data_IF_094961605806
#
_entry.id   IF_094961605806
#
_cell.length_a   1.000
_cell.length_b   1.000
_cell.length_c   1.000
_cell.angle_alpha   90.00
_cell.angle_beta   90.00
_cell.angle_gamma   90.00
#
_symmetry.space_group_name_H-M   'P 1'
#
loop_
_entity.id
_entity.type
_entity.pdbx_description
1 polymer ?
#
# COMPACT_ATOMS: atom_id res chain seq x y z
N UNK A 1 -37.28 6.39 58.39
CA UNK A 1 -36.09 7.05 57.31
C UNK A 1 -36.51 7.61 55.82
N UNK A 2 -37.43 7.71 55.41
CA UNK A 2 -38.28 8.09 54.34
C UNK A 2 -37.00 7.84 53.08
N UNK A 3 -37.50 6.58 51.82
CA UNK A 3 -37.20 6.97 50.56
C UNK A 3 -37.21 8.36 49.68
N UNK A 4 -36.34 8.25 48.91
CA UNK A 4 -36.57 9.24 48.02
C UNK A 4 -35.41 8.94 46.54
N UNK A 5 -36.70 8.56 45.73
CA UNK A 5 -35.59 7.91 44.07
C UNK A 5 -35.39 9.46 43.45
N UNK A 6 -34.33 9.04 42.71
CA UNK A 6 -34.00 9.31 41.13
C UNK A 6 -32.93 8.15 40.47
N UNK A 7 -33.25 7.12 39.79
CA UNK A 7 -33.95 6.65 38.91
C UNK A 7 -33.16 7.54 37.06
N UNK A 8 -31.67 7.29 36.40
CA UNK A 8 -32.09 7.83 35.20
C UNK A 8 -31.07 6.30 34.80
N UNK A 9 -32.33 5.49 33.39
CA UNK A 9 -31.80 4.01 32.81
C UNK A 9 -30.40 3.05 33.11
N UNK A 10 -31.09 1.87 34.03
CA UNK A 10 -30.62 0.93 33.49
C UNK A 10 -31.28 0.60 31.88
N UNK A 11 -30.75 1.22 30.59
CA UNK A 11 -31.42 0.98 29.16
C UNK A 11 -30.72 -0.89 29.08
N UNK A 12 -31.98 -1.53 28.94
CA UNK A 12 -31.98 -2.84 28.79
C UNK A 12 -30.75 -2.55 27.49
N UNK A 13 -29.53 -3.09 28.10
CA UNK A 13 -28.57 -3.66 27.12
C UNK A 13 -29.04 -4.88 27.09
N UNK A 14 -29.61 -5.55 25.65
CA UNK A 14 -29.91 -6.89 24.93
C UNK A 14 -28.43 -7.23 25.20
N UNK A 15 -28.25 -8.73 25.94
CA UNK A 15 -27.02 -9.36 25.15
C UNK A 15 -26.71 -9.22 23.85
N UNK A 16 -27.10 -9.23 22.77
CA UNK A 16 -27.00 -9.39 21.32
C UNK A 16 -25.45 -7.85 20.91
N UNK A 17 -25.15 -6.83 22.16
CA UNK A 17 -24.17 -5.54 22.10
C UNK A 17 -23.41 -5.56 22.85
N UNK A 18 -22.41 -7.03 23.16
CA UNK A 18 -21.45 -7.30 24.00
C UNK A 18 -20.55 -7.06 22.04
N UNK A 19 -20.61 -6.15 21.66
CA UNK A 19 -19.42 -6.43 20.38
C UNK A 19 -17.92 -7.09 21.12
N UNK A 20 -18.12 -8.24 20.13
CA UNK A 20 -17.02 -9.44 20.61
C UNK A 20 -15.94 -8.66 20.38
N UNK A 21 -15.04 -7.76 21.76
CA UNK A 21 -13.67 -7.27 21.45
C UNK A 21 -12.63 -8.39 20.77
N UNK A 22 -12.57 -9.39 20.76
CA UNK A 22 -11.78 -10.43 19.90
C UNK A 22 -12.42 -9.54 18.09
N UNK A 23 -13.29 -9.68 17.88
CA UNK A 23 -13.65 -9.49 16.74
C UNK A 23 -13.47 -7.75 15.92
N UNK A 24 -12.98 -6.93 17.25
CA UNK A 24 -12.46 -5.46 16.96
C UNK A 24 -10.80 -5.60 17.19
N UNK A 25 -10.32 -6.80 17.81
CA UNK A 25 -8.48 -6.65 17.78
C UNK A 25 -8.25 -7.33 16.84
N UNK A 26 -9.45 -8.37 16.00
CA UNK A 26 -8.80 -8.92 15.09
C UNK A 26 -8.98 -8.18 13.66
N UNK A 27 -9.91 -7.32 13.92
CA UNK A 27 -10.49 -6.16 13.21
C UNK A 27 -8.98 -5.16 12.73
N UNK A 28 -8.80 -4.50 13.35
CA UNK A 28 -7.57 -4.01 13.57
C UNK A 28 -5.78 -4.30 12.90
N UNK A 29 -5.87 -5.52 13.48
CA UNK A 29 -5.01 -6.35 13.07
C UNK A 29 -4.52 -6.54 11.45
N UNK A 30 -6.01 -7.12 11.06
CA UNK A 30 -5.98 -6.71 9.27
C UNK A 30 -5.90 -5.77 8.70
N UNK A 31 -6.85 -4.18 9.53
CA UNK A 31 -6.20 -3.09 8.80
C UNK A 31 -5.27 -2.49 8.86
N UNK A 32 -4.42 -3.02 9.81
CA UNK A 32 -2.93 -2.49 9.74
C UNK A 32 -1.91 -3.56 9.49
N UNK A 33 -2.41 -4.83 8.87
CA UNK A 33 -1.51 -5.40 7.37
C UNK A 33 -2.18 -4.89 6.44
N UNK A 34 -3.20 -4.70 5.92
CA UNK A 34 -3.30 -3.98 4.99
C UNK A 34 -2.52 -2.49 4.10
N UNK A 35 -2.74 -1.82 5.30
CA UNK A 35 -1.60 -0.30 5.04
C UNK A 35 -0.64 -0.80 5.16
N UNK A 36 0.18 -2.00 5.68
CA UNK A 36 1.12 -2.50 4.93
C UNK A 36 2.06 -2.32 4.32
N UNK A 37 1.09 -3.77 3.58
CA UNK A 37 1.36 -4.24 2.18
C UNK A 37 1.13 -3.01 0.73
N UNK A 38 -0.05 -1.84 1.13
CA UNK A 38 -0.31 -0.88 0.11
C UNK A 38 0.97 -0.37 0.38
N UNK A 39 1.38 0.44 1.68
CA UNK A 39 2.17 1.24 1.80
C UNK A 39 3.62 1.26 1.16
N UNK A 40 3.74 -0.26 1.43
CA UNK A 40 5.28 -0.90 0.45
C UNK A 40 4.85 -1.11 -0.73
N UNK A 41 3.85 -1.18 -1.39
CA UNK A 41 3.99 -1.15 -3.40
C UNK A 41 4.22 0.21 -3.07
N UNK A 42 3.17 1.48 -2.80
CA UNK A 42 3.55 2.72 -2.90
C UNK A 42 4.50 3.22 -2.76
N UNK A 43 5.87 2.83 -1.98
CA UNK A 43 6.65 3.74 -1.69
C UNK A 43 7.70 2.82 -2.45
N UNK A 44 7.55 1.89 -3.20
CA UNK A 44 8.21 0.94 -4.37
C UNK A 44 8.00 1.68 -5.93
N UNK A 45 6.81 1.98 -6.07
CA UNK A 45 6.34 2.59 -7.27
C UNK A 45 6.60 4.33 -7.37
N UNK A 46 6.57 5.10 -6.22
CA UNK A 46 7.41 6.14 -6.33
C UNK A 46 8.76 6.44 -6.73
N UNK A 47 9.25 5.21 -6.20
CA UNK A 47 11.06 5.14 -6.11
C UNK A 47 11.16 4.38 -7.56
N UNK A 48 10.65 3.70 -8.18
CA UNK A 48 10.45 3.00 -9.43
C UNK A 48 10.56 4.23 -10.54
N UNK A 49 9.48 5.37 -10.21
CA UNK A 49 9.11 6.50 -10.95
C UNK A 49 10.38 7.40 -10.74
N UNK A 50 11.01 7.29 -9.59
CA UNK A 50 11.62 8.52 -9.70
C UNK A 50 13.29 8.14 -11.02
N UNK A 51 13.37 6.91 -10.48
CA UNK A 51 14.37 6.59 -11.40
C UNK A 51 14.10 6.11 -12.73
N UNK A 52 12.93 6.74 -12.99
CA UNK A 52 12.37 6.46 -14.60
C UNK A 52 12.74 8.19 -15.13
N UNK A 53 12.73 9.07 -13.76
CA UNK A 53 12.83 10.59 -14.36
C UNK A 53 13.95 10.34 -14.34
N UNK A 54 15.02 9.78 -13.50
CA UNK A 54 16.27 10.23 -13.84
C UNK A 54 16.94 9.30 -14.84
N UNK A 55 16.67 8.22 -15.60
CA UNK A 55 16.85 7.64 -16.79
C UNK A 55 16.68 8.74 -17.78
N UNK A 56 15.67 9.58 -17.79
CA UNK A 56 14.90 10.19 -18.98
C UNK A 56 15.65 11.56 -18.46
N UNK A 57 16.29 11.93 -17.77
CA UNK A 57 17.08 13.51 -17.37
C UNK A 57 18.15 13.09 -17.91
N UNK A 58 18.96 11.76 -18.04
CA UNK A 58 20.41 11.40 -18.35
C UNK A 58 20.50 11.41 -19.81
N UNK A 59 19.19 10.89 -20.52
CA UNK A 59 19.05 10.54 -21.62
C UNK A 59 19.20 11.79 -22.66
N UNK A 60 18.20 12.60 -21.96
CA UNK A 60 18.40 14.12 -22.53
C UNK A 60 19.87 14.95 -22.21
N UNK A 61 20.39 14.42 -20.92
CA UNK A 61 22.00 15.50 -20.77
C UNK A 61 22.80 14.57 -22.20
N UNK A 62 22.52 13.22 -22.18
CA UNK A 62 23.29 12.39 -23.48
C UNK A 62 23.15 13.18 -24.30
N UNK A 63 21.90 13.33 -24.83
CA UNK A 63 21.49 14.19 -26.09
C UNK A 63 22.42 15.21 -26.62
N UNK A 64 22.38 15.97 -25.50
CA UNK A 64 23.24 17.43 -25.70
C UNK A 64 24.65 17.49 -25.49
N UNK A 65 24.76 16.21 -24.68
CA UNK A 65 26.27 16.61 -24.80
C UNK A 65 27.15 16.20 -25.67
N UNK A 66 28.51 16.77 -26.17
CA UNK A 66 29.50 16.86 -27.29
C UNK A 66 30.71 15.93 -27.05
N UNK A 67 31.06 16.61 -25.48
CA UNK A 67 32.27 15.60 -24.42
C UNK A 67 32.43 14.25 -24.67
N UNK A 68 33.00 14.00 -25.01
CA UNK A 68 33.50 12.17 -25.20
C UNK A 68 33.72 11.88 -23.41
N UNK A 69 34.17 12.37 -23.43
CA UNK A 69 34.60 12.41 -21.56
C UNK A 69 32.96 11.99 -21.08
N UNK A 70 31.98 13.04 -20.82
CA UNK A 70 31.18 13.51 -20.22
C UNK A 70 30.29 12.15 -20.73
N UNK A 71 30.25 11.81 -22.41
CA UNK A 71 29.31 11.07 -22.70
C UNK A 71 29.46 9.69 -21.97
N UNK A 72 30.78 9.55 -21.79
CA UNK A 72 31.20 7.85 -21.28
C UNK A 72 30.67 7.86 -19.53
N UNK A 73 30.57 8.63 -18.93
CA UNK A 73 30.02 9.00 -17.84
C UNK A 73 28.95 8.75 -17.54
N UNK A 74 28.43 9.61 -18.41
CA UNK A 74 26.76 9.17 -18.97
C UNK A 74 26.38 7.60 -19.29
N UNK A 75 26.75 7.48 -20.03
CA UNK A 75 26.75 6.38 -20.79
C UNK A 75 26.56 4.69 -19.10
N UNK A 76 27.61 4.90 -18.42
CA UNK A 76 28.26 4.69 -17.20
C UNK A 76 27.04 4.16 -16.45
N UNK A 77 26.62 5.77 -16.27
CA UNK A 77 25.44 5.97 -15.30
C UNK A 77 24.13 4.87 -15.59
N UNK A 78 23.86 5.45 -17.15
CA UNK A 78 22.33 4.81 -17.59
C UNK A 78 22.24 3.21 -17.47
N UNK A 79 23.45 2.69 -17.87
CA UNK A 79 24.22 1.35 -17.49
C UNK A 79 23.20 0.95 -16.16
N UNK A 80 23.82 1.82 -15.01
CA UNK A 80 24.17 0.86 -13.64
C UNK A 80 22.39 1.27 -13.66
N UNK A 81 22.34 2.66 -14.08
CA UNK A 81 20.09 2.80 -13.28
C UNK A 81 19.37 2.22 -14.17
N UNK A 82 19.40 1.29 -15.24
CA UNK A 82 18.81 0.39 -16.16
C UNK A 82 18.82 -0.92 -15.34
N UNK A 83 20.25 -1.46 -14.64
CA UNK A 83 20.15 -2.47 -14.03
C UNK A 83 19.55 -2.51 -12.31
N UNK A 84 18.94 -1.04 -11.93
CA UNK A 84 18.94 -1.33 -10.73
C UNK A 84 17.27 -1.22 -11.46
N UNK A 85 16.77 -0.18 -12.22
CA UNK A 85 14.96 0.19 -12.70
C UNK A 85 14.93 -1.65 -12.89
N UNK A 86 15.06 -1.89 -13.27
CA UNK A 86 15.36 -3.77 -13.78
C UNK A 86 14.26 -3.92 -12.65
N UNK A 87 15.35 -3.99 -10.98
CA UNK A 87 15.30 -4.74 -10.42
C UNK A 87 14.41 -4.06 -9.30
N UNK A 88 14.22 -2.89 -9.38
CA UNK A 88 12.63 -2.02 -8.51
C UNK A 88 11.66 -2.11 -9.52
N UNK A 89 11.29 -2.62 -10.73
CA UNK A 89 10.22 -3.05 -11.42
C UNK A 89 9.95 -4.93 -10.92
N UNK A 90 11.05 -5.69 -10.80
CA UNK A 90 10.45 -7.24 -10.37
C UNK A 90 9.91 -7.03 -8.94
N UNK A 91 11.05 -6.25 -7.99
CA UNK A 91 10.08 -5.81 -7.08
C UNK A 91 8.72 -5.59 -7.19
N UNK A 92 8.46 -4.95 -7.11
CA UNK A 92 7.89 -3.75 -7.35
C UNK A 92 6.46 -5.02 -7.81
N UNK A 93 6.07 -5.60 -8.68
CA UNK A 93 5.86 -6.66 -9.09
C UNK A 93 5.34 -7.56 -8.20
N UNK A 94 6.56 -8.41 -7.70
CA UNK A 94 6.73 -8.97 -6.38
C UNK A 94 5.54 -8.90 -5.53
N UNK A 95 5.78 -7.61 -4.95
CA UNK A 95 5.11 -7.03 -3.57
C UNK A 95 3.92 -6.97 -3.84
N UNK A 96 3.16 -6.27 -5.27
CA UNK A 96 1.94 -6.05 -5.80
C UNK A 96 1.46 -7.57 -5.93
N UNK A 97 1.93 -8.33 -6.37
CA UNK A 97 1.53 -10.15 -6.07
C UNK A 97 0.85 -10.08 -5.06
N UNK A 98 2.11 -10.14 -3.88
CA UNK A 98 1.43 -10.32 -2.27
C UNK A 98 0.77 -9.71 -2.19
N UNK A 99 0.36 -8.27 -2.11
CA UNK A 99 -0.70 -7.64 -1.58
C UNK A 99 -2.11 -8.34 -2.75
N UNK A 100 -2.04 -8.60 -3.47
CA UNK A 100 -3.19 -9.05 -4.38
C UNK A 100 -3.97 -10.27 -3.56
N UNK A 101 -2.55 -11.01 -3.31
CA UNK A 101 -2.94 -12.50 -2.27
C UNK A 101 -3.51 -12.23 -1.08
N UNK A 102 -3.25 -11.41 -0.37
CA UNK A 102 -3.39 -10.67 1.06
C UNK A 102 -4.99 -10.19 1.15
N UNK A 103 -5.20 -9.58 -0.02
CA UNK A 103 -6.35 -8.75 -0.57
C UNK A 103 -7.55 -9.78 -0.91
N UNK A 104 -7.29 -11.29 -1.74
CA UNK A 104 -7.84 -11.97 -2.40
C UNK A 104 -8.19 -12.86 -1.24
N UNK A 105 -7.27 -12.94 0.06
CA UNK A 105 -7.69 -13.65 1.64
C UNK A 105 -8.63 -12.99 2.26
N UNK A 106 -8.67 -11.56 2.20
CA UNK A 106 -9.30 -11.14 3.55
C UNK A 106 -10.92 -10.88 2.22
N UNK A 107 -10.88 -11.01 1.35
CA UNK A 107 -12.43 -10.83 -0.01
C UNK A 107 -13.42 -11.89 0.62
N UNK A 108 -13.01 -12.95 1.07
CA UNK A 108 -14.06 -14.08 1.91
C UNK A 108 -14.34 -14.05 3.01
N UNK A 109 -13.63 -13.22 3.94
CA UNK A 109 -13.66 -13.18 5.14
C UNK A 109 -14.83 -11.86 5.62
N UNK A 110 -14.43 -10.71 4.95
CA UNK A 110 -14.82 -9.71 5.68
C UNK A 110 -15.00 -8.69 4.98
N UNK A 111 -16.42 -8.41 4.07
CA UNK A 111 -17.03 -7.62 3.55
C UNK A 111 -16.90 -5.85 3.51
N UNK A 112 -17.46 -5.78 5.23
CA UNK A 112 -17.32 -4.65 5.52
C UNK A 112 -16.16 -3.68 5.98
N UNK A 113 -15.10 -4.44 5.12
CA UNK A 113 -13.35 -3.88 5.52
C UNK A 113 -13.47 -3.03 4.26
N UNK A 114 -13.97 -3.75 3.46
CA UNK A 114 -13.49 -3.46 1.80
C UNK A 114 -14.41 -2.27 1.49
N UNK A 115 -15.36 -1.92 2.31
CA UNK A 115 -16.01 -0.77 1.65
C UNK A 115 -15.63 0.55 2.55
N UNK A 116 -14.93 0.80 3.60
CA UNK A 116 -14.24 1.74 4.13
C UNK A 116 -12.69 2.07 3.68
N UNK A 117 -12.29 0.75 2.97
CA UNK A 117 -10.55 1.23 2.55
C UNK A 117 -11.14 0.99 0.71
N UNK A 118 -10.81 1.45 0.20
CA UNK A 118 -10.95 1.93 -1.39
C UNK A 118 -10.56 0.65 -2.31
N UNK A 119 -10.89 -0.49 -2.10
CA UNK A 119 -10.33 -1.71 -2.10
C UNK A 119 -10.80 -1.68 -3.80
N UNK A 120 -12.11 -1.67 -4.38
CA UNK A 120 -12.46 -1.86 -5.51
C UNK A 120 -11.49 -1.29 -6.43
N UNK A 121 -10.57 -0.25 -6.48
CA UNK A 121 -10.52 0.89 -6.88
C UNK A 121 -8.69 0.10 -6.75
N UNK A 122 -8.51 -0.22 -5.68
CA UNK A 122 -6.95 -1.22 -5.96
C UNK A 122 -6.21 -1.90 -5.98
N UNK A 123 -7.55 -3.14 -5.58
CA UNK A 123 -7.43 -4.38 -6.14
C UNK A 123 -6.82 -4.43 -8.00
N UNK A 124 -7.72 -3.72 -8.71
CA UNK A 124 -7.24 -3.64 -9.82
C UNK A 124 -5.86 -3.18 -10.29
N UNK A 125 -5.43 -1.66 -9.73
CA UNK A 125 -4.46 -1.04 -9.68
C UNK A 125 -3.21 -1.67 -9.36
N UNK A 126 -3.12 -2.72 -8.40
CA UNK A 126 -2.15 -3.99 -8.20
C UNK A 126 -2.06 -4.69 -9.01
N UNK A 127 -3.25 -5.23 -9.45
CA UNK A 127 -3.40 -6.49 -11.28
C UNK A 127 -2.92 -5.66 -12.08
N UNK A 128 -2.84 -4.43 -12.37
CA UNK A 128 -2.10 -4.00 -13.38
C UNK A 128 -0.68 -3.36 -13.24
N UNK A 129 0.48 -3.92 -12.69
CA UNK A 129 1.64 -3.85 -11.74
C UNK A 129 2.21 -4.63 -12.57
#
# INVERSE_FOLDING_TARGET
MLIFVMIVSALSASPAQIYDIKTLDEKDDKMSEMYYYDRQVQLMQIRTKDLELEVAQLQDEKTAQVNKAQLGIIDYKLKYLAEALKKYKKTLHEMAQEAVQFYDKLGTTQKEFMEVYNYKTRLPELKAL
#
